data_IF_516672638606
#
_entry.id   IF_516672638606
#
_cell.length_a   1.000
_cell.length_b   1.000
_cell.length_c   1.000
_cell.angle_alpha   90.00
_cell.angle_beta   90.00
_cell.angle_gamma   90.00
#
_symmetry.space_group_name_H-M   'P 1'
#
loop_
_entity.id
_entity.type
_entity.pdbx_description
1 polymer ?
#
# COMPACT_ATOMS: atom_id res chain seq x y z
N UNK A 1 9.52 46.23 -4.73
CA UNK A 1 9.66 45.18 -5.42
C UNK A 1 7.63 45.73 -5.60
N UNK A 2 7.42 45.15 -6.51
CA UNK A 2 5.57 45.44 -6.63
C UNK A 2 5.00 44.39 -5.96
N UNK A 3 3.55 44.24 -5.40
CA UNK A 3 2.65 43.77 -5.14
C UNK A 3 2.82 42.72 -5.65
N UNK A 4 2.42 41.94 -7.08
CA UNK A 4 2.35 41.01 -7.82
C UNK A 4 3.51 40.69 -7.73
N UNK A 5 4.79 40.88 -7.37
CA UNK A 5 6.15 39.95 -7.40
C UNK A 5 5.72 39.67 -5.52
N UNK A 6 5.61 40.07 -5.41
CA UNK A 6 5.70 39.72 -3.52
C UNK A 6 4.43 38.55 -3.61
N UNK A 7 3.25 38.98 -4.54
CA UNK A 7 2.44 37.87 -3.85
C UNK A 7 2.74 36.27 -4.53
N UNK A 8 3.92 36.69 -5.94
CA UNK A 8 4.24 35.58 -6.60
C UNK A 8 5.56 34.91 -6.17
N UNK A 9 6.16 35.52 -5.24
CA UNK A 9 7.56 34.89 -4.23
C UNK A 9 6.34 34.50 -3.02
N UNK A 10 5.76 34.94 -2.38
CA UNK A 10 4.88 34.47 -1.01
C UNK A 10 4.36 32.81 -1.80
N UNK A 11 3.63 33.01 -3.06
CA UNK A 11 3.04 31.60 -3.51
C UNK A 11 4.45 30.90 -4.27
N UNK A 12 5.25 30.87 -4.16
CA UNK A 12 6.13 30.15 -4.98
C UNK A 12 7.04 29.48 -3.64
N UNK A 13 7.20 30.44 -2.31
CA UNK A 13 7.42 29.66 -1.10
C UNK A 13 6.46 29.29 -0.23
N UNK A 14 5.17 29.13 -0.58
CA UNK A 14 3.98 28.58 0.38
C UNK A 14 3.36 27.20 -0.27
N UNK A 15 3.61 27.64 -1.59
CA UNK A 15 2.53 26.67 -2.54
C UNK A 15 1.06 27.64 -2.45
N UNK A 16 0.63 28.37 -1.50
CA UNK A 16 -0.67 28.71 -1.26
C UNK A 16 -1.60 29.34 -2.63
N UNK A 17 -2.62 29.66 -2.39
CA UNK A 17 -3.52 29.73 -3.45
C UNK A 17 -3.07 31.20 -3.78
N UNK A 18 -3.25 32.00 -4.91
CA UNK A 18 -3.27 33.64 -5.27
C UNK A 18 -3.81 34.63 -4.53
N UNK A 19 -5.27 34.26 -4.03
CA UNK A 19 -5.79 35.33 -3.37
C UNK A 19 -5.68 34.88 -1.95
N UNK A 20 -5.02 33.58 -1.50
CA UNK A 20 -4.84 33.77 0.20
C UNK A 20 -3.57 34.44 0.42
N UNK A 21 -2.68 34.31 -0.79
CA UNK A 21 -1.41 34.99 -1.04
C UNK A 21 -1.82 36.60 -0.56
N UNK A 22 -2.34 37.26 -1.46
CA UNK A 22 -2.92 38.26 -1.57
C UNK A 22 -3.53 39.17 -0.60
N UNK A 23 -4.24 38.34 0.04
CA UNK A 23 -5.03 38.51 1.06
C UNK A 23 -3.74 39.10 2.74
N UNK A 24 -3.11 37.44 2.44
CA UNK A 24 -2.31 37.41 3.98
C UNK A 24 -1.33 38.81 3.95
N UNK A 25 -0.85 39.01 2.76
CA UNK A 25 0.14 39.98 2.49
C UNK A 25 -0.46 41.59 2.76
N UNK A 26 -1.37 41.54 2.60
CA UNK A 26 -2.00 42.79 2.95
C UNK A 26 -2.61 42.68 4.24
N UNK A 27 -3.41 41.80 5.21
CA UNK A 27 -2.70 41.73 6.25
C UNK A 27 -1.80 41.72 7.50
N UNK A 28 -0.45 41.39 6.83
CA UNK A 28 0.82 41.41 7.36
C UNK A 28 1.52 42.37 7.04
N UNK A 29 0.76 43.63 6.60
CA UNK A 29 2.02 44.87 5.94
C UNK A 29 2.77 44.46 5.24
N UNK A 30 2.36 43.78 3.67
CA UNK A 30 3.39 42.85 3.21
C UNK A 30 4.34 42.12 3.42
N UNK A 31 4.84 41.82 4.68
CA UNK A 31 5.81 41.22 5.49
C UNK A 31 6.02 39.92 4.82
N UNK A 32 6.78 39.03 4.24
CA UNK A 32 6.86 37.67 3.56
C UNK A 32 7.04 36.67 4.39
N UNK A 33 7.86 37.15 6.05
CA UNK A 33 8.07 35.71 6.72
C UNK A 33 6.78 36.00 7.60
N UNK A 34 5.98 36.78 7.93
CA UNK A 34 5.11 36.62 9.22
C UNK A 34 3.92 36.49 8.08
N UNK A 35 3.82 36.51 7.02
CA UNK A 35 2.90 35.78 5.55
C UNK A 35 2.65 34.66 5.63
N UNK A 36 4.22 33.95 5.56
CA UNK A 36 4.25 31.99 5.45
C UNK A 36 3.96 31.80 6.94
N UNK A 37 4.35 32.36 7.65
CA UNK A 37 3.70 32.25 8.76
C UNK A 37 1.90 31.98 9.19
N UNK A 38 1.05 33.48 9.02
CA UNK A 38 0.11 33.02 9.04
C UNK A 38 -1.30 32.28 7.82
N UNK A 39 0.11 32.48 6.76
CA UNK A 39 -0.63 31.17 5.66
C UNK A 39 -0.52 29.90 6.52
N UNK A 40 0.70 29.44 7.02
CA UNK A 40 0.30 28.19 7.96
C UNK A 40 -0.46 28.11 8.72
N UNK A 41 -0.26 28.84 9.74
CA UNK A 41 -1.59 28.84 10.60
C UNK A 41 -3.13 29.01 9.97
N UNK A 42 -3.64 29.42 9.09
CA UNK A 42 -4.78 29.42 8.46
C UNK A 42 -5.18 27.75 7.58
N UNK A 43 -3.49 27.33 7.15
CA UNK A 43 -3.72 26.11 5.87
C UNK A 43 -4.08 24.67 6.92
N UNK A 44 -3.50 25.21 7.70
CA UNK A 44 -4.13 23.90 8.90
C UNK A 44 -5.54 23.73 9.26
N UNK A 45 -5.72 25.12 9.61
CA UNK A 45 -7.50 25.32 9.78
C UNK A 45 -7.85 24.76 8.83
N UNK A 46 -7.49 24.99 7.82
CA UNK A 46 -8.05 24.55 6.16
C UNK A 46 -8.55 23.10 6.13
N UNK A 47 -6.95 22.43 6.99
CA UNK A 47 -6.68 21.16 6.72
C UNK A 47 -7.63 20.36 7.29
N UNK A 48 -7.97 20.92 8.72
CA UNK A 48 -8.64 20.13 9.76
C UNK A 48 -10.31 20.13 9.67
N UNK A 49 -10.75 20.63 8.63
CA UNK A 49 -11.87 20.97 8.13
C UNK A 49 -12.44 20.19 6.94
N UNK A 50 -11.14 19.83 6.12
CA UNK A 50 -11.13 18.43 5.33
C UNK A 50 -11.14 17.11 5.51
N UNK A 51 -10.41 16.98 6.37
CA UNK A 51 -10.35 15.74 7.64
C UNK A 51 -11.70 14.79 7.59
N UNK A 52 -12.91 15.17 7.35
CA UNK A 52 -13.83 14.42 7.45
C UNK A 52 -14.51 14.16 6.38
N UNK A 53 -13.75 14.13 4.82
CA UNK A 53 -14.53 14.04 3.77
C UNK A 53 -13.41 12.95 3.09
N UNK A 54 -14.69 12.35 2.51
CA UNK A 54 -14.05 10.38 2.00
C UNK A 54 -13.07 10.52 1.21
N UNK A 55 -11.63 9.94 1.38
CA UNK A 55 -10.37 9.81 0.43
C UNK A 55 -10.85 8.78 -0.20
N UNK A 56 -10.98 8.06 -1.22
CA UNK A 56 -11.03 6.69 -1.32
C UNK A 56 -9.85 6.33 -3.13
N UNK A 57 -9.46 7.75 -3.51
CA UNK A 57 -8.41 7.62 -4.27
C UNK A 57 -6.89 7.29 -3.65
N UNK A 58 -5.82 7.69 -4.37
CA UNK A 58 -4.30 7.77 -3.70
C UNK A 58 -3.78 7.14 -4.36
N UNK A 59 -2.62 6.67 -3.52
CA UNK A 59 -1.73 5.44 -4.06
C UNK A 59 -1.06 4.71 -3.04
N UNK A 60 -0.54 3.73 -3.45
CA UNK A 60 0.69 2.73 -2.36
C UNK A 60 1.68 2.39 -2.82
N UNK A 61 2.69 2.46 -2.13
CA UNK A 61 4.20 3.05 -2.32
C UNK A 61 4.67 1.35 -1.59
N UNK A 62 6.37 1.00 -2.47
CA UNK A 62 7.17 -0.01 -2.12
C UNK A 62 8.33 0.75 -1.23
N UNK A 63 8.55 0.63 0.12
CA UNK A 63 9.95 1.14 0.61
C UNK A 63 11.20 -0.02 1.03
N UNK A 64 11.80 0.01 0.81
CA UNK A 64 12.95 -1.28 1.15
C UNK A 64 14.42 -0.90 1.96
N UNK A 65 15.10 -1.51 2.13
CA UNK A 65 16.77 -1.83 2.75
C UNK A 65 16.78 -3.21 3.17
N UNK A 66 18.07 -2.96 3.67
CA UNK A 66 18.42 -4.29 4.29
C UNK A 66 18.17 -5.24 5.26
N UNK A 67 17.70 -3.97 5.95
CA UNK A 67 16.75 -4.33 7.38
C UNK A 67 15.13 -4.59 7.74
N UNK A 68 14.76 -3.77 6.44
CA UNK A 68 13.03 -3.73 6.77
C UNK A 68 12.71 -3.43 5.14
N UNK A 69 11.49 -3.76 5.19
CA UNK A 69 10.37 -3.13 4.28
C UNK A 69 9.39 -2.98 4.55
N UNK A 70 8.63 -1.79 3.71
CA UNK A 70 7.76 -0.68 4.18
C UNK A 70 6.60 -0.98 2.85
N UNK A 71 5.16 -1.42 3.04
CA UNK A 71 4.00 -0.97 2.08
C UNK A 71 3.45 0.75 2.90
N UNK A 72 3.00 1.37 2.26
CA UNK A 72 2.24 2.53 2.70
C UNK A 72 1.00 3.25 1.54
N UNK A 73 0.40 3.07 2.43
CA UNK A 73 -0.96 3.54 1.44
C UNK A 73 -1.36 5.28 1.81
N UNK A 74 -1.29 5.93 0.52
CA UNK A 74 -2.22 7.13 1.51
C UNK A 74 -3.22 7.22 0.57
N UNK A 75 -4.26 7.74 0.79
CA UNK A 75 -5.25 8.28 0.07
C UNK A 75 -5.47 10.04 -0.29
N UNK A 76 -6.34 9.67 -1.22
CA UNK A 76 -6.55 11.48 -1.61
C UNK A 76 -8.09 11.58 -2.12
N UNK A 77 -8.97 12.41 -2.26
CA UNK A 77 -10.25 12.64 -2.35
C UNK A 77 -10.51 12.46 -3.61
N UNK A 78 -9.28 12.71 -4.79
CA UNK A 78 -9.32 12.21 -5.92
C UNK A 78 -8.16 11.32 -6.69
N UNK A 79 -8.34 11.16 -8.12
CA UNK A 79 -7.19 10.48 -8.33
C UNK A 79 -6.17 11.16 -9.55
N UNK A 80 -6.54 12.44 -10.09
CA UNK A 80 -6.11 13.51 -10.57
C UNK A 80 -4.76 14.32 -9.15
N UNK A 81 -5.22 14.20 -8.38
CA UNK A 81 -4.21 14.95 -7.02
C UNK A 81 -3.09 13.41 -6.89
N UNK A 82 -3.54 12.22 -6.53
CA UNK A 82 -3.15 10.98 -6.19
C UNK A 82 -2.02 10.86 -7.65
N UNK A 83 -1.94 11.29 -8.72
CA UNK A 83 -1.45 11.33 -10.09
C UNK A 83 0.12 12.28 -10.25
N UNK A 84 -0.33 13.73 -8.95
CA UNK A 84 0.23 14.92 -9.01
C UNK A 84 1.84 14.52 -8.67
N UNK A 85 2.84 15.03 -9.26
CA UNK A 85 4.29 15.08 -8.69
C UNK A 85 4.41 15.81 -6.68
N UNK A 86 3.38 16.23 -6.49
CA UNK A 86 3.37 17.13 -4.86
C UNK A 86 3.02 15.58 -3.99
N UNK A 87 2.00 15.10 -4.85
CA UNK A 87 1.64 14.12 -3.40
C UNK A 87 2.76 12.69 -4.24
N UNK A 88 3.10 11.98 -4.82
CA UNK A 88 4.29 11.48 -5.19
C UNK A 88 5.33 12.03 -4.53
N UNK A 89 5.72 12.76 -4.72
CA UNK A 89 6.94 13.47 -3.64
C UNK A 89 6.59 13.32 -2.18
N UNK A 90 5.56 13.60 -1.54
CA UNK A 90 5.19 13.61 -0.28
C UNK A 90 5.29 12.34 0.23
N UNK A 91 4.41 11.19 -0.52
CA UNK A 91 4.83 9.79 -0.51
C UNK A 91 6.03 8.87 -0.34
N UNK A 92 6.71 9.25 -1.06
CA UNK A 92 8.14 8.85 -1.30
C UNK A 92 9.11 9.49 0.42
N UNK A 93 8.09 11.10 0.69
CA UNK A 93 9.03 11.24 1.96
C UNK A 93 8.53 10.62 2.64
N UNK A 94 7.42 10.28 3.17
CA UNK A 94 6.67 9.51 4.09
C UNK A 94 6.95 8.26 4.28
N UNK A 95 7.54 7.65 3.08
CA UNK A 95 8.11 6.12 2.91
C UNK A 95 9.58 6.29 3.29
N UNK A 96 10.57 7.01 3.28
CA UNK A 96 11.81 7.34 3.22
C UNK A 96 11.71 7.60 4.70
N UNK A 97 11.00 8.95 5.39
CA UNK A 97 10.98 8.75 7.08
C UNK A 97 10.87 7.33 8.01
N UNK A 98 9.90 6.79 7.23
CA UNK A 98 9.79 5.63 7.72
C UNK A 98 10.36 4.52 7.82
N UNK A 99 11.09 3.85 6.60
CA UNK A 99 12.60 3.44 6.47
C UNK A 99 13.81 3.51 7.15
N UNK A 100 13.58 4.79 7.92
CA UNK A 100 15.07 5.18 8.46
C UNK A 100 14.86 4.97 9.52
N UNK A 101 13.52 4.56 10.46
CA UNK A 101 13.40 4.13 11.42
C UNK A 101 14.11 2.57 11.89
N UNK A 102 13.99 2.14 10.50
CA UNK A 102 14.61 0.64 11.12
C UNK A 102 13.81 -0.09 11.72
N UNK A 103 12.57 0.49 12.16
CA UNK A 103 11.65 -0.57 13.56
C UNK A 103 10.34 -1.13 12.47
N UNK A 104 10.57 -2.86 13.21
CA UNK A 104 9.55 -3.82 12.47
C UNK A 104 8.20 -3.32 13.18
N UNK A 105 8.30 -2.97 14.47
CA UNK A 105 7.64 -2.97 15.57
C UNK A 105 6.58 -1.19 15.43
N UNK A 106 7.15 -0.13 14.48
CA UNK A 106 6.39 0.83 14.37
C UNK A 106 4.86 0.48 14.05
N UNK A 107 3.68 1.47 14.31
CA UNK A 107 2.41 1.18 14.09
C UNK A 107 2.28 2.74 13.35
N UNK A 108 1.27 2.69 12.25
CA UNK A 108 0.68 3.98 12.28
C UNK A 108 0.75 5.27 13.79
N UNK A 109 -0.13 4.63 14.72
CA UNK A 109 -0.16 6.00 15.30
C UNK A 109 1.12 6.11 16.48
N UNK A 110 1.92 5.72 16.33
CA UNK A 110 3.47 6.04 16.36
C UNK A 110 4.56 6.42 15.60
N UNK A 111 3.88 6.26 14.45
CA UNK A 111 4.68 6.93 13.27
C UNK A 111 4.63 8.34 13.15
N UNK A 112 3.40 8.48 13.03
CA UNK A 112 2.52 9.90 12.79
C UNK A 112 3.08 10.78 14.16
N UNK A 113 3.52 10.74 14.93
CA UNK A 113 4.27 11.07 15.90
C UNK A 113 5.57 11.31 15.69
N UNK A 114 6.42 10.87 14.76
CA UNK A 114 7.64 10.93 14.42
C UNK A 114 8.04 12.41 14.12
N UNK A 115 9.46 12.57 14.37
CA UNK A 115 10.06 14.09 14.16
C UNK A 115 10.96 13.77 13.04
N UNK A 116 10.56 14.56 11.50
CA UNK A 116 11.50 14.97 10.84
C UNK A 116 11.35 16.63 10.24
N UNK A 117 12.54 16.92 10.36
CA UNK A 117 12.98 18.79 10.66
C UNK A 117 11.64 19.72 11.90
N UNK A 118 11.92 19.23 12.84
CA UNK A 118 11.25 19.84 13.94
C UNK A 118 9.41 19.43 13.66
N UNK A 119 9.54 18.99 12.78
CA UNK A 119 7.64 18.45 12.40
C UNK A 119 7.47 17.20 12.68
N UNK A 120 5.96 16.73 13.52
CA UNK A 120 5.70 15.32 13.52
C UNK A 120 5.11 15.01 11.52
N UNK A 121 5.61 13.88 11.79
CA UNK A 121 4.54 13.08 10.35
C UNK A 121 3.15 13.76 9.98
N UNK A 122 2.28 13.53 11.28
CA UNK A 122 0.93 14.53 11.59
C UNK A 122 0.57 15.71 10.69
N UNK A 123 2.04 16.51 11.35
CA UNK A 123 2.20 18.29 10.99
C UNK A 123 2.43 18.10 9.61
N UNK A 124 3.30 17.39 9.13
CA UNK A 124 3.92 16.81 7.41
C UNK A 124 2.40 16.41 6.64
N UNK A 125 1.67 15.65 6.87
CA UNK A 125 0.39 15.32 6.35
C UNK A 125 -0.78 16.70 6.00
N UNK A 126 -0.88 17.43 7.41
CA UNK A 126 -1.09 18.54 7.75
C UNK A 126 -1.09 19.73 6.28
N UNK A 127 -0.06 19.99 6.81
CA UNK A 127 0.82 21.02 5.15
C UNK A 127 0.30 20.35 4.11
N UNK A 128 0.75 19.22 4.00
CA UNK A 128 0.51 18.17 2.67
C UNK A 128 -1.10 18.50 2.40
N UNK A 129 -2.33 18.43 3.07
CA UNK A 129 -3.50 18.53 3.00
C UNK A 129 -3.91 20.63 2.97
N UNK A 130 -3.14 20.82 3.21
CA UNK A 130 -2.96 22.41 2.67
C UNK A 130 -2.56 23.11 1.18
N UNK A 131 -1.55 22.45 1.04
CA UNK A 131 -1.46 22.39 -0.27
C UNK A 131 -1.75 21.93 -1.25
N UNK A 132 -2.39 20.68 -1.23
CA UNK A 132 -3.01 20.09 -2.37
C UNK A 132 -4.60 20.76 -2.21
N UNK A 133 -5.03 20.78 -1.00
CA UNK A 133 -6.64 21.47 -1.13
C UNK A 133 -7.36 20.18 -1.19
N UNK A 134 -7.27 19.04 -0.81
CA UNK A 134 -8.18 18.03 -0.84
C UNK A 134 -7.60 17.05 0.90
N UNK A 135 -8.58 16.48 1.25
CA UNK A 135 -8.16 15.43 2.57
C UNK A 135 -7.05 14.29 1.91
N UNK A 136 -6.42 14.19 3.01
CA UNK A 136 -5.23 12.90 2.58
C UNK A 136 -5.30 12.42 3.88
N UNK A 137 -5.31 10.65 3.43
CA UNK A 137 -5.09 9.71 5.21
C UNK A 137 -4.15 8.74 4.79
N UNK A 138 -2.94 9.03 5.46
CA UNK A 138 -2.50 7.40 6.07
C UNK A 138 -3.27 6.64 6.64
N UNK A 139 -3.61 5.33 5.48
CA UNK A 139 -4.53 4.80 5.71
C UNK A 139 -3.54 3.34 6.04
N UNK A 140 -2.67 2.88 5.50
CA UNK A 140 -2.05 1.82 5.91
C UNK A 140 -0.47 2.08 5.75
N UNK A 141 0.06 1.51 6.54
CA UNK A 141 1.59 1.08 6.85
C UNK A 141 1.84 0.04 7.51
N UNK A 142 2.31 -0.82 6.43
CA UNK A 142 3.00 -2.59 6.96
C UNK A 142 4.76 -2.27 6.68
N UNK A 143 4.93 -2.42 7.66
CA UNK A 143 6.39 -3.18 7.90
C UNK A 143 6.70 -4.23 7.94
N UNK A 144 7.93 -4.83 7.31
CA UNK A 144 8.51 -6.17 7.23
C UNK A 144 9.93 -6.38 7.62
N UNK A 145 9.81 -7.50 7.99
CA UNK A 145 11.39 -7.33 8.69
C UNK A 145 11.85 -8.57 8.08
N UNK A 146 13.24 -7.63 6.58
CA UNK A 146 14.16 -8.67 5.61
C UNK A 146 15.49 -9.73 6.31
N UNK A 147 14.75 -9.76 7.86
CA UNK A 147 16.27 -10.33 8.50
C UNK A 147 15.78 -12.16 7.76
N UNK A 148 17.44 -11.85 6.92
CA UNK A 148 17.71 -13.54 6.29
C UNK A 148 16.81 -14.13 4.96
N UNK A 149 15.89 -12.56 4.64
CA UNK A 149 15.21 -12.98 3.62
C UNK A 149 15.50 -11.75 2.69
N UNK A 150 15.15 -12.42 1.08
CA UNK A 150 15.16 -11.55 -0.18
C UNK A 150 14.06 -11.40 -0.19
N UNK A 151 13.62 -9.97 -0.80
CA UNK A 151 12.79 -9.31 -0.82
C UNK A 151 12.21 -9.24 -2.49
N UNK A 152 11.42 -9.11 -3.15
CA UNK A 152 11.08 -8.69 -4.65
C UNK A 152 9.52 -8.39 -4.38
N UNK A 153 9.37 -7.07 -5.23
CA UNK A 153 7.87 -6.64 -5.65
C UNK A 153 7.53 -6.15 -6.74
N UNK A 154 6.25 -6.22 -7.13
CA UNK A 154 5.44 -5.52 -8.14
C UNK A 154 4.50 -4.51 -8.30
N UNK A 155 4.49 -3.76 -8.77
CA UNK A 155 3.35 -2.45 -8.70
C UNK A 155 3.15 -2.65 -9.48
N UNK A 156 1.59 -2.78 -9.75
CA UNK A 156 0.75 -2.40 -11.17
C UNK A 156 -0.37 -1.18 -10.75
N UNK A 157 -0.08 -0.92 -12.60
CA UNK A 157 -0.64 0.34 -12.44
C UNK A 157 0.40 1.77 -11.72
N UNK A 158 1.36 1.62 -12.03
CA UNK A 158 2.59 2.42 -11.70
C UNK A 158 2.48 3.96 -12.31
N UNK A 159 2.47 4.86 -11.34
CA UNK A 159 3.02 6.10 -10.99
C UNK A 159 4.11 6.46 -10.86
N UNK A 160 5.39 5.58 -10.19
CA UNK A 160 6.62 5.98 -10.05
C UNK A 160 6.92 4.10 -10.29
N UNK A 161 8.08 4.35 -10.37
CA UNK A 161 8.92 2.69 -10.10
C UNK A 161 8.47 2.18 -8.51
N UNK A 162 8.59 2.75 -7.89
CA UNK A 162 7.66 2.05 -6.67
C UNK A 162 6.31 2.75 -5.99
N UNK A 163 5.69 2.81 -7.07
CA UNK A 163 4.14 3.80 -6.56
C UNK A 163 3.28 3.13 -7.49
N UNK A 164 2.40 3.09 -7.41
CA UNK A 164 0.97 2.86 -7.72
C UNK A 164 -0.20 2.47 -7.19
N UNK A 165 -1.24 1.90 -8.32
CA UNK A 165 -2.28 1.28 -7.66
C UNK A 165 -2.40 0.17 -6.60
N UNK A 166 -1.44 -0.32 -6.99
CA UNK A 166 -1.47 -2.52 -6.74
C UNK A 166 -0.16 -2.25 -6.32
N UNK A 167 0.31 -2.86 -4.93
CA UNK A 167 1.41 -3.34 -4.41
C UNK A 167 1.71 -4.75 -3.73
N UNK A 168 2.28 -5.73 -4.54
CA UNK A 168 2.60 -7.15 -4.13
C UNK A 168 3.98 -7.08 -3.59
N UNK A 169 4.41 -8.24 -2.63
CA UNK A 169 5.89 -7.86 -2.33
C UNK A 169 5.66 -9.64 -1.64
N UNK A 170 6.88 -10.46 -1.68
CA UNK A 170 7.31 -11.55 -1.78
C UNK A 170 8.72 -11.26 -0.76
N UNK A 171 8.52 -12.46 0.45
CA UNK A 171 9.57 -12.40 1.14
C UNK A 171 10.03 -13.86 1.31
N UNK A 172 11.57 -14.19 1.14
CA UNK A 172 12.06 -15.37 0.44
C UNK A 172 12.82 -15.54 1.15
N UNK A 173 13.74 -17.12 1.68
CA UNK A 173 15.14 -17.16 1.24
C UNK A 173 15.69 -17.86 -0.15
N UNK A 174 16.55 -17.34 -0.27
CA UNK A 174 17.25 -18.48 -1.29
C UNK A 174 18.76 -17.87 -1.10
N UNK A 175 19.57 -18.57 -1.29
CA UNK A 175 21.39 -18.90 -1.00
C UNK A 175 21.63 -18.36 -2.45
N UNK A 176 21.13 -18.06 -3.41
CA UNK A 176 21.81 -17.56 -4.39
C UNK A 176 21.37 -15.71 -5.11
N UNK A 177 21.73 -15.32 -5.33
CA UNK A 177 21.28 -14.35 -6.09
C UNK A 177 21.70 -14.23 -7.47
N UNK A 178 20.74 -14.49 -8.42
CA UNK A 178 20.64 -14.79 -9.48
C UNK A 178 19.42 -14.25 -10.35
N UNK A 179 19.60 -13.96 -11.63
CA UNK A 179 18.50 -13.84 -12.23
C UNK A 179 17.12 -14.40 -13.04
N UNK A 180 17.44 -16.03 -12.52
CA UNK A 180 16.65 -16.93 -12.59
C UNK A 180 15.36 -16.65 -11.10
N UNK A 181 16.18 -16.51 -9.69
CA UNK A 181 15.22 -16.13 -8.46
C UNK A 181 15.27 -14.84 -8.85
N UNK A 182 15.09 -13.85 -9.47
CA UNK A 182 14.51 -13.00 -9.40
C UNK A 182 13.39 -12.75 -10.27
N UNK A 183 13.37 -13.41 -11.49
CA UNK A 183 12.37 -13.25 -12.66
C UNK A 183 11.33 -14.02 -11.67
N UNK A 184 11.51 -15.13 -11.27
CA UNK A 184 10.59 -16.28 -10.71
C UNK A 184 9.55 -15.84 -9.43
N UNK A 185 10.09 -14.89 -8.76
CA UNK A 185 9.87 -13.89 -7.51
C UNK A 185 8.80 -13.14 -7.55
N UNK A 186 9.50 -12.28 -8.93
CA UNK A 186 8.51 -11.17 -9.58
C UNK A 186 7.30 -12.04 -10.23
N UNK A 187 7.57 -12.88 -10.80
CA UNK A 187 6.31 -13.51 -11.36
C UNK A 187 5.45 -14.12 -10.54
N UNK A 188 5.49 -14.66 -8.97
CA UNK A 188 4.80 -15.00 -8.14
C UNK A 188 4.22 -13.47 -7.54
N UNK A 189 4.83 -12.53 -7.43
CA UNK A 189 4.42 -11.04 -6.69
C UNK A 189 3.22 -10.51 -8.32
N UNK A 190 3.41 -11.20 -9.45
CA UNK A 190 2.61 -10.45 -10.36
C UNK A 190 1.07 -11.36 -10.29
N UNK A 191 1.26 -12.30 -10.25
CA UNK A 191 0.36 -13.35 -9.74
C UNK A 191 -0.45 -12.99 -8.32
N UNK A 192 0.18 -12.75 -7.52
CA UNK A 192 -0.26 -12.51 -6.25
C UNK A 192 -1.51 -10.70 -6.51
N UNK A 193 -0.96 -10.11 -7.50
CA UNK A 193 -1.59 -9.07 -7.36
C UNK A 193 -2.84 -8.81 -8.07
N UNK A 194 -2.88 -10.31 -9.37
CA UNK A 194 -3.63 -10.34 -10.11
C UNK A 194 -5.14 -11.40 -9.83
N UNK A 195 -3.93 -12.30 -8.69
CA UNK A 195 -4.89 -13.54 -7.87
C UNK A 195 -5.67 -13.37 -6.65
N UNK A 196 -5.07 -12.17 -5.63
CA UNK A 196 -5.36 -11.62 -4.58
C UNK A 196 -5.93 -12.85 -3.31
N UNK A 197 -5.03 -13.90 -3.51
CA UNK A 197 -5.09 -14.54 -2.42
C UNK A 197 -5.29 -14.16 -0.80
N UNK A 198 -6.39 -14.91 -0.34
CA UNK A 198 -6.34 -14.09 1.02
C UNK A 198 -5.52 -14.72 2.19
N UNK A 199 -4.92 -16.09 2.02
CA UNK A 199 -4.00 -17.25 2.67
C UNK A 199 -2.56 -17.26 1.82
N UNK A 200 -1.28 -17.73 2.39
CA UNK A 200 -0.33 -18.33 1.74
C UNK A 200 -0.99 -19.80 1.32
N UNK A 201 -1.82 -20.88 2.97
CA UNK A 201 -2.45 -21.95 2.38
C UNK A 201 -3.21 -22.42 3.20
N UNK A 202 -4.03 -23.15 2.92
CA UNK A 202 -5.25 -23.47 3.85
C UNK A 202 -5.12 -23.48 5.42
N UNK A 203 -4.06 -23.57 5.73
CA UNK A 203 -3.79 -23.76 7.67
C UNK A 203 -3.96 -22.27 8.10
N UNK A 204 -3.59 -20.92 7.27
CA UNK A 204 -3.54 -20.00 7.19
C UNK A 204 -5.07 -19.28 7.30
N UNK A 205 -5.82 -19.56 6.77
CA UNK A 205 -7.50 -19.02 6.55
C UNK A 205 -7.81 -19.45 7.94
N UNK A 206 -8.82 -18.25 8.30
CA UNK A 206 -9.63 -18.31 9.55
C UNK A 206 -10.43 -19.38 9.72
N UNK A 207 -10.30 -19.82 10.80
CA UNK A 207 -11.66 -20.79 10.85
C UNK A 207 -13.22 -20.85 10.85
N UNK A 208 -13.35 -19.07 11.01
CA UNK A 208 -14.75 -18.77 10.50
C UNK A 208 -14.92 -18.55 9.00
N UNK A 209 -13.79 -18.04 8.51
CA UNK A 209 -14.08 -18.09 7.25
C UNK A 209 -14.34 -19.55 6.47
N UNK A 210 -13.87 -20.29 6.98
CA UNK A 210 -13.52 -21.36 6.76
C UNK A 210 -15.12 -22.35 6.81
N UNK A 211 -15.37 -21.87 7.63
CA UNK A 211 -16.82 -22.92 8.54
C UNK A 211 -17.93 -22.11 7.88
N UNK A 212 -18.39 -21.17 7.81
CA UNK A 212 -18.70 -19.87 6.91
C UNK A 212 -19.08 -20.37 5.54
N UNK A 213 -17.53 -20.19 4.82
CA UNK A 213 -18.19 -21.08 3.47
C UNK A 213 -18.73 -22.34 3.45
N UNK A 214 -18.29 -23.34 4.62
CA UNK A 214 -18.72 -24.38 4.39
C UNK A 214 -20.24 -24.90 4.46
N UNK A 215 -20.52 -24.02 5.45
CA UNK A 215 -21.94 -23.88 5.55
C UNK A 215 -23.31 -23.19 4.36
N UNK A 216 -22.25 -22.62 3.34
CA UNK A 216 -22.73 -21.56 2.56
C UNK A 216 -22.78 -22.56 1.56
N UNK A 217 -21.60 -23.55 1.17
CA UNK A 217 -21.62 -24.79 0.35
C UNK A 217 -22.71 -25.79 0.49
N UNK A 218 -22.68 -26.29 2.47
CA UNK A 218 -23.77 -27.58 2.42
C UNK A 218 -25.23 -26.72 2.53
N UNK A 219 -25.62 -25.93 2.58
CA UNK A 219 -26.91 -25.36 2.44
C UNK A 219 -27.33 -25.13 0.63
N UNK A 220 -26.50 -24.88 -0.34
CA UNK A 220 -26.59 -24.90 -1.51
C UNK A 220 -26.22 -26.55 -2.20
N UNK A 221 -26.17 -27.75 -1.18
CA UNK A 221 -26.13 -28.65 -1.70
C UNK A 221 -27.38 -29.81 -1.11
N UNK A 222 -27.97 -29.13 -0.11
CA UNK A 222 -29.10 -29.72 0.48
C UNK A 222 -30.14 -29.81 -0.43
N UNK A 223 -30.24 -28.89 -1.00
CA UNK A 223 -31.49 -28.36 -1.88
C UNK A 223 -31.35 -29.36 -3.45
N UNK A 224 -30.26 -30.09 -3.40
CA UNK A 224 -30.03 -30.89 -4.46
C UNK A 224 -30.74 -32.24 -4.58
N UNK A 225 -31.48 -32.59 -3.37
CA UNK A 225 -32.27 -34.23 -2.84
C UNK A 225 -31.58 -35.46 -3.09
N UNK A 226 -29.81 -35.02 -3.48
CA UNK A 226 -29.30 -36.25 -3.68
C UNK A 226 -28.91 -36.91 -2.22
N UNK A 227 -28.26 -38.25 -2.49
CA UNK A 227 -28.24 -39.06 -1.43
C UNK A 227 -26.88 -38.53 -0.59
N UNK A 228 -26.84 -38.40 1.17
CA UNK A 228 -25.77 -37.61 1.60
C UNK A 228 -24.53 -38.34 1.78
N UNK A 229 -24.14 -39.51 1.51
CA UNK A 229 -22.31 -39.57 0.59
C UNK A 229 -22.04 -39.57 -0.84
N UNK A 230 -23.23 -39.00 -1.60
CA UNK A 230 -22.97 -37.95 -2.57
C UNK A 230 -22.55 -36.62 -2.28
N UNK A 231 -23.83 -35.75 -1.47
CA UNK A 231 -23.43 -34.90 -1.24
C UNK A 231 -22.23 -34.23 0.10
N UNK A 232 -21.77 -35.33 0.55
CA UNK A 232 -20.26 -35.21 1.47
C UNK A 232 -19.13 -35.10 0.21
N UNK A 233 -19.25 -35.99 -0.50
CA UNK A 233 -18.17 -36.01 -2.09
C UNK A 233 -18.48 -34.42 -2.80
N UNK A 234 -19.56 -33.78 -2.64
CA UNK A 234 -19.71 -32.56 -3.68
C UNK A 234 -19.38 -31.91 -2.70
N UNK A 235 -19.41 -31.41 -1.28
CA UNK A 235 -19.31 -30.91 -1.06
C UNK A 235 -17.37 -30.83 -0.37
N UNK A 236 -16.95 -31.54 -0.39
CA UNK A 236 -15.02 -31.84 -0.50
C UNK A 236 -14.72 -31.02 -2.08
N UNK A 237 -15.09 -30.88 -2.95
CA UNK A 237 -14.80 -31.15 -4.01
C UNK A 237 -15.32 -29.47 -4.38
N UNK A 238 -16.37 -29.11 -3.84
CA UNK A 238 -16.62 -27.14 -3.73
C UNK A 238 -15.30 -26.59 -2.93
N UNK A 239 -15.26 -27.47 -1.62
CA UNK A 239 -14.42 -26.54 -0.88
C UNK A 239 -13.08 -26.90 -0.86
N UNK A 240 -12.23 -28.17 -1.99
CA UNK A 240 -11.37 -28.20 -3.03
C UNK A 240 -10.74 -26.92 -3.83
N UNK A 241 -12.21 -26.27 -4.75
CA UNK A 241 -12.16 -25.54 -5.38
C UNK A 241 -12.01 -24.17 -4.72
N UNK A 242 -12.67 -23.94 -3.65
CA UNK A 242 -12.46 -22.50 -2.87
C UNK A 242 -11.30 -22.36 -2.34
N UNK A 243 -11.10 -23.26 -1.76
CA UNK A 243 -9.15 -23.44 -1.43
C UNK A 243 -8.08 -23.21 -2.64
N UNK A 244 -8.23 -23.40 -3.36
CA UNK A 244 -7.57 -23.24 -5.22
C UNK A 244 -7.94 -21.50 -5.63
N UNK A 245 -8.93 -21.39 -5.01
CA UNK A 245 -9.21 -19.65 -5.20
C UNK A 245 -8.63 -18.79 -4.65
N UNK A 246 -8.65 -19.04 -3.21
CA UNK A 246 -8.66 -18.28 -1.94
C UNK A 246 -6.81 -18.24 -1.47
N UNK A 247 -6.29 -19.60 -1.87
CA UNK A 247 -4.88 -19.44 -1.44
C UNK A 247 -3.92 -19.39 -2.49
N UNK A 248 -2.72 -18.75 -1.65
CA UNK A 248 -1.57 -18.85 -3.09
C UNK A 248 -1.22 -19.89 -3.52
N UNK A 249 -0.77 -21.09 -2.56
CA UNK A 249 -0.10 -22.00 -2.69
C UNK A 249 -0.85 -22.67 -3.73
N UNK A 250 -2.75 -22.82 -3.65
CA UNK A 250 -3.01 -23.98 -4.51
C UNK A 250 -3.84 -23.36 -5.82
N UNK A 251 -3.40 -21.93 -5.70
CA UNK A 251 -3.89 -21.23 -7.10
C UNK A 251 -3.18 -21.70 -8.16
N UNK A 252 -4.05 -21.54 -9.42
CA UNK A 252 -2.68 -21.65 -10.54
C UNK A 252 -2.42 -20.88 -10.97
N UNK A 253 -0.76 -20.87 -11.48
CA UNK A 253 -0.08 -19.88 -11.76
C UNK A 253 -0.24 -19.08 -13.10
N UNK A 254 -0.47 -17.42 -13.00
CA UNK A 254 -1.11 -16.67 -13.93
C UNK A 254 -0.07 -17.25 -15.06
N UNK A 255 0.85 -17.46 -14.75
CA UNK A 255 2.52 -17.56 -15.95
C UNK A 255 2.53 -19.06 -16.74
N UNK A 256 2.09 -19.78 -15.64
CA UNK A 256 2.10 -21.12 -16.55
C UNK A 256 0.17 -22.08 -15.86
N UNK A 257 -0.24 -21.68 -16.37
CA UNK A 257 -1.86 -22.01 -15.35
C UNK A 257 -2.22 -23.76 -15.76
N UNK A 258 -0.84 -24.35 -16.15
CA UNK A 258 -1.32 -26.08 -16.07
C UNK A 258 -0.57 -26.47 -14.65
N UNK A 259 -0.11 -25.48 -13.79
CA UNK A 259 0.44 -25.95 -12.27
C UNK A 259 0.09 -25.21 -11.33
N UNK A 260 -0.31 -25.12 -10.36
CA UNK A 260 -0.10 -24.56 -9.14
C UNK A 260 1.00 -23.77 -8.65
N UNK A 261 1.46 -22.92 -7.86
CA UNK A 261 2.14 -22.10 -7.21
C UNK A 261 3.33 -23.07 -6.50
N UNK A 262 2.46 -23.81 -5.79
CA UNK A 262 3.15 -24.95 -5.04
C UNK A 262 4.32 -26.14 -5.99
N UNK A 263 3.67 -26.27 -7.12
CA UNK A 263 3.89 -27.09 -8.37
C UNK A 263 5.40 -26.72 -8.43
N UNK A 264 4.83 -25.03 -9.36
CA UNK A 264 6.10 -24.45 -9.87
C UNK A 264 7.21 -24.07 -8.94
N UNK A 265 7.26 -23.48 -7.75
CA UNK A 265 7.72 -23.49 -6.66
C UNK A 265 8.58 -24.98 -6.57
N UNK A 266 8.05 -25.85 -6.12
CA UNK A 266 9.24 -27.40 -6.35
C UNK A 266 9.50 -27.64 -7.48
N UNK A 267 9.21 -27.37 -8.82
CA UNK A 267 9.86 -27.69 -9.76
C UNK A 267 10.79 -26.76 -10.04
N UNK A 268 10.76 -25.60 -9.89
CA UNK A 268 11.90 -24.43 -9.66
C UNK A 268 13.00 -24.70 -8.70
N UNK A 269 12.97 -25.23 -7.84
CA UNK A 269 13.69 -26.02 -7.12
C UNK A 269 14.33 -27.07 -6.77
N UNK A 270 14.43 -28.08 -8.08
CA UNK A 270 15.01 -28.85 -8.75
C UNK A 270 16.12 -28.39 -9.25
N UNK A 271 16.60 -27.29 -9.23
CA UNK A 271 17.54 -26.61 -10.40
C UNK A 271 17.93 -24.97 -8.55
N UNK A 272 17.36 -25.04 -8.32
CA UNK A 272 17.14 -23.42 -7.18
C UNK A 272 17.51 -24.10 -6.22
N UNK A 273 17.39 -22.98 -5.21
CA UNK A 273 17.17 -23.11 -3.74
C UNK A 273 16.13 -21.71 -3.11
N UNK A 274 14.82 -21.88 -3.23
CA UNK A 274 13.93 -21.21 -3.23
C UNK A 274 12.69 -21.38 -2.12
N UNK A 275 12.99 -20.51 -1.16
CA UNK A 275 11.94 -21.04 -0.06
C UNK A 275 10.68 -19.98 0.17
N UNK A 276 9.68 -19.57 -0.22
CA UNK A 276 8.45 -18.41 -0.10
C UNK A 276 8.01 -18.45 1.46
N UNK A 277 8.80 -17.42 1.97
CA UNK A 277 7.88 -17.40 3.67
C UNK A 277 6.86 -16.61 3.90
N UNK A 278 6.71 -15.26 3.08
CA UNK A 278 5.37 -14.70 2.90
C UNK A 278 5.21 -13.80 1.74
N UNK A 279 3.93 -12.99 1.57
CA UNK A 279 3.80 -12.43 0.77
C UNK A 279 3.55 -11.01 1.53
N UNK A 280 2.95 -9.90 0.92
CA UNK A 280 2.25 -8.73 1.16
C UNK A 280 1.51 -8.56 -0.38
N UNK A 281 0.54 -7.52 0.70
CA UNK A 281 -0.77 -7.06 -1.14
C UNK A 281 -1.07 -5.71 -0.32
N UNK A 282 -1.27 -5.28 -1.08
CA UNK A 282 -1.83 -3.98 -0.98
C UNK A 282 -2.48 -3.51 -2.38
N UNK A 283 -3.95 -3.13 -2.15
CA UNK A 283 -4.23 -2.04 -3.32
C UNK A 283 -4.83 -0.57 -2.95
N UNK A 284 -5.04 -0.13 -3.50
CA UNK A 284 -6.15 1.21 -3.24
C UNK A 284 -7.73 0.95 -3.16
#
# INVERSE_FOLDING_TARGET
MSDLDLIKELREKTGAGFLDCKNTLKENNNNIEESIDSLRKKGLAKASKKSSREAKEGAVGFFSNDKISIILKINSETDFSAKSDIFLDFLDLIGKIALKQNDKSLNLENFLNIKYNDKSVSDLLKEMIAKIGENLIINDLKIFSNKELNVNFYIHNPYRKNIGKIVSAVFFYSDTKNEEITTFSKNICMHIAASKPEAMDIDQLSSTVIENEKKIQQEMIQDSGKPSNVMEKILKGKMKKYYSEVTLLNQNFVIDPDKTIKEAINDFNSLNKFDLKSYALISL
#
